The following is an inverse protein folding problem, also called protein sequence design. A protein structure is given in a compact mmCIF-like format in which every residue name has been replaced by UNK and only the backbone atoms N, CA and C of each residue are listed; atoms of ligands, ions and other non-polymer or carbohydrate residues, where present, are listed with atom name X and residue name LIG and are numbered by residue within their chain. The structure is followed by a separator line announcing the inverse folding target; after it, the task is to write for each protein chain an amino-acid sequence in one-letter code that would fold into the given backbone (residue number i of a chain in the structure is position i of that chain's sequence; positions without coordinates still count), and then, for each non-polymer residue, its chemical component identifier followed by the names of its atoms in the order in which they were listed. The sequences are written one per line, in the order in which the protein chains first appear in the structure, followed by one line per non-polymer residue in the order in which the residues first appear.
data_IF_693875658727
#
_entry.id   IF_693875658727
#
_cell.length_a   1.000
_cell.length_b   1.000
_cell.length_c   1.000
_cell.angle_alpha   90.00
_cell.angle_beta   90.00
_cell.angle_gamma   90.00
#
_symmetry.space_group_name_H-M   'P 1'
#
loop_
_entity.id
_entity.type
_entity.pdbx_description
1 polymer ?
#
# COMPACT_ATOMS: atom_id res chain seq x y z
N UNK A 1 -28.71 -11.49 -36.20
CA UNK A 1 -27.63 -10.69 -35.32
C UNK A 1 -27.11 -10.67 -33.89
N UNK A 2 -26.75 -11.93 -33.49
CA UNK A 2 -26.79 -11.97 -32.03
C UNK A 2 -25.31 -11.07 -31.42
N UNK A 3 -26.01 -9.71 -30.39
CA UNK A 3 -25.07 -9.15 -29.62
C UNK A 3 -24.08 -9.47 -29.10
N UNK A 4 -22.79 -9.36 -29.32
CA UNK A 4 -21.64 -9.47 -28.27
C UNK A 4 -22.04 -9.84 -26.65
N UNK A 5 -21.95 -10.40 -25.64
CA UNK A 5 -21.93 -9.87 -24.51
C UNK A 5 -20.58 -9.06 -24.20
N UNK A 6 -20.82 -8.22 -23.31
CA UNK A 6 -20.27 -6.84 -23.18
C UNK A 6 -19.14 -7.96 -21.94
N UNK A 7 -18.18 -7.77 -22.10
CA UNK A 7 -17.19 -7.81 -20.85
C UNK A 7 -17.98 -6.98 -19.83
N UNK A 8 -17.95 -8.16 -18.28
CA UNK A 8 -18.75 -7.35 -16.97
C UNK A 8 -17.15 -6.08 -17.04
N UNK A 9 -17.56 -5.25 -17.53
CA UNK A 9 -17.11 -4.07 -17.18
C UNK A 9 -16.17 -3.81 -15.55
N UNK A 10 -15.01 -4.12 -14.98
CA UNK A 10 -14.78 -4.15 -13.77
C UNK A 10 -15.29 -2.90 -13.21
N UNK A 11 -15.60 -2.63 -12.25
CA UNK A 11 -15.99 -0.96 -11.76
C UNK A 11 -14.53 -0.57 -11.47
N UNK A 12 -14.66 0.77 -11.62
CA UNK A 12 -13.44 1.58 -11.83
C UNK A 12 -12.43 1.13 -10.62
N UNK A 13 -11.47 0.75 -10.06
CA UNK A 13 -10.90 0.76 -8.89
C UNK A 13 -10.62 1.40 -7.87
N UNK A 14 -11.41 1.66 -7.17
CA UNK A 14 -11.36 3.52 -6.48
C UNK A 14 -10.19 3.21 -5.91
N UNK A 15 -9.17 4.42 -5.62
CA UNK A 15 -8.09 4.24 -5.12
C UNK A 15 -8.11 4.40 -3.85
N UNK A 16 -8.88 4.46 -2.65
CA UNK A 16 -8.92 4.45 -1.73
C UNK A 16 -9.15 3.07 -0.68
N UNK A 17 -10.15 2.71 -1.70
CA UNK A 17 -10.25 1.02 -1.52
C UNK A 17 -9.29 0.43 -1.61
N UNK A 18 -8.33 0.64 -2.58
CA UNK A 18 -6.60 -0.19 -2.82
C UNK A 18 -5.61 0.38 -1.46
N UNK A 19 -5.65 1.76 -1.15
CA UNK A 19 -4.75 2.58 -0.06
C UNK A 19 -5.28 1.80 1.46
N UNK A 20 -6.42 1.61 1.53
CA UNK A 20 -7.18 1.14 2.47
C UNK A 20 -6.79 -1.10 2.59
N UNK A 21 -7.00 -1.23 1.65
CA UNK A 21 -6.06 -2.65 1.73
C UNK A 21 -4.95 -3.15 1.61
N UNK A 22 -4.19 -1.88 1.15
CA UNK A 22 -2.25 -1.94 0.92
C UNK A 22 -1.81 -1.70 2.74
N UNK A 23 -2.66 -0.78 3.64
CA UNK A 23 -2.38 -0.36 4.88
C UNK A 23 -2.77 -1.67 5.80
N UNK A 24 -4.06 -2.05 5.60
CA UNK A 24 -4.63 -3.43 6.22
C UNK A 24 -3.13 -4.35 6.26
N UNK A 25 -2.86 -4.70 4.99
CA UNK A 25 -1.73 -5.49 4.37
C UNK A 25 -0.23 -5.45 5.49
N UNK A 26 -0.20 -4.08 5.30
CA UNK A 26 1.25 -3.32 6.15
C UNK A 26 0.92 -4.03 7.66
N UNK A 27 0.03 -3.15 8.43
CA UNK A 27 -0.74 -3.40 9.60
C UNK A 27 -0.05 -4.89 9.72
N UNK A 28 -0.72 -5.86 8.55
CA UNK A 28 -0.81 -7.51 8.92
C UNK A 28 0.48 -7.89 9.19
N UNK A 29 1.34 -7.03 8.02
CA UNK A 29 2.88 -7.49 7.65
C UNK A 29 3.66 -7.41 8.98
N UNK A 30 3.79 -6.20 9.27
CA UNK A 30 4.09 -6.02 10.82
C UNK A 30 3.57 -6.57 11.88
N UNK A 31 2.31 -6.78 12.40
CA UNK A 31 1.90 -8.26 13.25
C UNK A 31 2.95 -9.02 13.26
N UNK A 32 2.69 -9.59 12.08
CA UNK A 32 3.04 -11.34 11.90
C UNK A 32 4.91 -11.11 11.84
N UNK A 33 5.40 -10.38 12.33
CA UNK A 33 6.88 -9.89 11.63
C UNK A 33 7.40 -10.49 10.71
N UNK A 34 6.68 -9.97 9.30
CA UNK A 34 6.82 -10.78 8.13
C UNK A 34 7.67 -9.16 7.45
N UNK A 35 7.92 -8.15 7.90
CA UNK A 35 8.17 -7.17 7.30
C UNK A 35 9.76 -7.24 7.35
N UNK A 36 10.58 -7.16 6.53
CA UNK A 36 12.07 -6.64 6.88
C UNK A 36 12.68 -6.25 7.54
N UNK A 37 14.14 -6.53 8.60
CA UNK A 37 14.30 -5.61 9.81
C UNK A 37 14.19 -4.24 9.57
N UNK A 38 14.74 -4.06 8.08
CA UNK A 38 14.94 -2.39 7.74
C UNK A 38 13.22 -1.52 7.12
N UNK A 39 12.32 -2.35 7.91
CA UNK A 39 11.50 -2.16 6.98
C UNK A 39 10.10 -1.95 8.38
N UNK A 40 10.58 -2.05 9.72
CA UNK A 40 9.64 -2.00 10.66
C UNK A 40 8.97 -0.47 10.88
N UNK A 41 7.70 -0.81 11.11
CA UNK A 41 6.65 0.48 11.65
C UNK A 41 7.62 1.56 12.45
N UNK A 42 7.93 1.14 13.17
CA UNK A 42 8.82 2.22 14.29
C UNK A 42 7.88 1.98 15.63
N UNK A 43 7.20 1.68 15.79
CA UNK A 43 5.90 1.46 16.68
C UNK A 43 5.46 0.07 16.70
N UNK A 44 4.67 -0.19 18.03
CA UNK A 44 4.68 -1.40 18.89
C UNK A 44 3.88 -2.17 18.26
N UNK A 45 3.42 -3.76 17.83
CA UNK A 45 2.38 -4.27 16.98
C UNK A 45 1.32 -4.52 17.72
N UNK A 46 1.13 -3.70 19.10
CA UNK A 46 0.13 -3.75 19.81
C UNK A 46 -0.80 -2.55 19.17
N UNK A 47 -0.34 -1.23 18.72
CA UNK A 47 -1.10 -0.38 18.13
C UNK A 47 -1.22 -0.75 16.91
N UNK A 48 -0.41 -1.75 16.42
CA UNK A 48 -1.53 -2.23 14.44
C UNK A 48 -2.21 -2.82 15.33
N UNK A 49 -2.47 -4.04 15.32
CA UNK A 49 -3.77 -4.40 16.29
C UNK A 49 -4.51 -3.88 16.75
N UNK A 50 -4.42 -2.83 17.08
CA UNK A 50 -5.45 -1.97 17.88
C UNK A 50 -6.00 -1.23 16.88
N UNK A 51 -5.78 -1.14 15.49
CA UNK A 51 -5.62 0.09 14.78
C UNK A 51 -6.63 -0.66 13.74
N UNK A 52 -6.05 -2.23 13.17
CA UNK A 52 -7.09 -3.49 12.58
C UNK A 52 -8.53 -3.61 13.01
N UNK A 53 -8.39 -3.55 14.61
CA UNK A 53 -9.92 -3.72 14.99
C UNK A 53 -10.55 -3.14 15.73
N UNK A 54 -10.71 -1.94 14.68
CA UNK A 54 -11.36 -0.75 14.79
C UNK A 54 -12.90 -0.80 14.93
N UNK A 55 -13.59 -2.05 14.27
CA UNK A 55 -14.93 -2.02 14.85
C UNK A 55 -15.76 -2.12 16.05
N UNK A 56 -15.08 -2.39 16.85
CA UNK A 56 -15.75 -2.53 18.28
C UNK A 56 -15.54 -0.71 18.86
N UNK A 57 -14.62 0.46 18.32
CA UNK A 57 -14.47 1.25 18.80
C UNK A 57 -14.65 2.75 18.12
N UNK A 58 -15.27 3.94 18.28
CA UNK A 58 -15.46 4.63 17.27
C UNK A 58 -14.28 5.61 17.03
N UNK A 59 -13.32 6.04 18.61
CA UNK A 59 -12.54 6.71 18.27
C UNK A 59 -10.95 6.07 17.29
N UNK A 60 -10.57 4.94 17.63
CA UNK A 60 -10.12 3.93 16.87
C UNK A 60 -10.83 4.05 15.25
N UNK A 61 -11.76 4.00 15.29
CA UNK A 61 -12.35 3.67 13.41
C UNK A 61 -11.77 4.96 13.14
N UNK A 62 -12.10 6.07 13.82
CA UNK A 62 -11.82 7.55 13.48
C UNK A 62 -10.32 7.86 12.94
N UNK A 63 -9.35 7.43 14.49
CA UNK A 63 -7.81 7.42 13.63
C UNK A 63 -7.33 6.41 12.18
N UNK A 64 -7.89 5.56 12.02
CA UNK A 64 -7.69 4.54 10.64
C UNK A 64 -8.59 5.27 9.79
N UNK A 65 -9.46 5.96 9.72
CA UNK A 65 -9.40 6.36 8.27
C UNK A 65 -9.26 7.59 8.37
N UNK A 66 -8.52 8.43 9.51
CA UNK A 66 -7.60 9.98 8.96
C UNK A 66 -6.57 9.36 8.74
N UNK A 67 -6.02 8.21 9.23
CA UNK A 67 -5.25 7.91 8.44
C UNK A 67 -4.85 7.54 7.11
N UNK A 68 -5.78 6.45 6.69
CA UNK A 68 -6.25 5.91 4.98
C UNK A 68 -6.53 7.57 4.47
N UNK A 69 -7.28 8.44 5.08
CA UNK A 69 -7.22 10.06 4.16
C UNK A 69 -6.19 10.36 4.18
N UNK A 70 -5.10 10.62 5.47
CA UNK A 70 -3.69 11.65 4.97
C UNK A 70 -2.77 10.80 4.51
N UNK A 71 -2.95 9.28 4.06
CA UNK A 71 -2.15 8.31 3.28
C UNK A 71 -2.57 9.04 1.51
N UNK A 72 -4.14 8.73 1.13
CA UNK A 72 -4.66 8.86 0.03
C UNK A 72 -4.47 10.81 -0.36
N UNK A 73 -4.44 11.74 0.83
CA UNK A 73 -4.25 12.86 0.45
C UNK A 73 -2.37 13.29 0.10
N UNK A 74 -1.88 12.52 0.66
CA UNK A 74 -0.17 12.83 0.76
C UNK A 74 0.17 12.20 -0.52
N UNK A 75 -0.76 11.01 -0.94
CA UNK A 75 -0.11 10.21 -2.45
C UNK A 75 -1.25 11.09 -3.51
N UNK A 76 -1.89 11.79 -3.34
CA UNK A 76 -2.49 12.74 -4.42
C UNK A 76 -1.81 14.64 -4.78
N UNK A 77 -1.26 14.98 -3.50
CA UNK A 77 -0.98 15.98 -3.61
C UNK A 77 0.71 15.80 -4.30
N UNK A 78 1.56 14.63 -4.35
CA UNK A 78 2.54 14.31 -5.48
C UNK A 78 2.58 14.82 -6.52
N UNK A 79 1.37 15.46 -7.16
CA UNK A 79 1.65 16.59 -8.12
C UNK A 79 2.69 17.73 -8.17
N UNK A 80 2.77 18.07 -7.14
CA UNK A 80 2.95 20.15 -6.99
C UNK A 80 4.12 20.29 -6.35
N UNK A 81 5.56 20.36 -6.77
CA UNK A 81 5.98 21.39 -6.13
C UNK A 81 7.53 21.23 -5.48
N UNK A 82 8.92 22.02 -5.76
CA UNK A 82 10.35 21.61 -5.30
C UNK A 82 10.23 21.48 -3.64
N UNK A 83 11.32 20.65 -3.13
CA UNK A 83 11.63 21.02 -1.63
C UNK A 83 12.66 21.26 -1.64
N UNK A 84 13.16 22.41 -2.20
CA UNK A 84 14.48 22.56 -2.23
C UNK A 84 15.78 23.06 -0.98
N UNK A 85 14.59 23.21 0.28
CA UNK A 85 15.00 23.70 1.45
C UNK A 85 14.88 22.22 2.56
N UNK A 86 15.70 21.53 2.65
CA UNK A 86 16.05 20.98 3.98
C UNK A 86 17.29 19.94 3.06
N UNK A 87 18.79 20.24 4.32
CA UNK A 87 20.08 20.08 4.50
C UNK A 87 20.32 18.35 4.89
N UNK A 88 19.51 17.47 4.50
CA UNK A 88 19.63 16.19 4.94
C UNK A 88 18.88 15.26 3.85
N UNK A 89 19.97 15.71 2.65
CA UNK A 89 19.41 15.15 1.24
C UNK A 89 19.08 13.79 0.62
N UNK A 90 19.51 13.07 0.94
CA UNK A 90 19.54 11.29 1.40
C UNK A 90 18.20 10.89 1.64
N UNK A 91 17.71 10.38 2.63
CA UNK A 91 16.52 10.03 3.47
C UNK A 91 15.20 10.46 2.78
N UNK A 92 15.51 12.05 2.43
CA UNK A 92 14.33 12.93 1.83
C UNK A 92 14.25 12.92 0.55
N UNK A 93 15.22 12.36 -0.54
CA UNK A 93 15.13 11.77 -1.87
C UNK A 93 14.19 10.63 -1.83
N UNK A 94 14.80 9.81 -1.11
CA UNK A 94 13.74 8.28 -1.11
C UNK A 94 12.66 8.04 -0.85
N UNK A 95 12.23 9.31 -0.27
CA UNK A 95 10.67 9.77 0.76
C UNK A 95 10.10 10.14 -0.19
N UNK A 96 10.31 10.98 -1.33
CA UNK A 96 9.60 12.36 -2.23
C UNK A 96 9.69 10.64 -3.29
N UNK A 97 10.90 10.67 -3.97
CA UNK A 97 10.78 9.13 -4.53
C UNK A 97 10.11 7.94 -4.54
N UNK A 98 9.61 7.76 -3.11
CA UNK A 98 8.69 7.13 -2.74
C UNK A 98 7.51 7.02 -3.03
N UNK A 99 7.13 8.26 -2.15
CA UNK A 99 5.96 9.24 -2.44
C UNK A 99 5.15 9.08 -4.12
N UNK A 100 6.12 9.39 -4.93
CA UNK A 100 5.81 9.50 -6.55
C UNK A 100 5.73 7.90 -6.60
N UNK A 101 6.47 6.95 -6.41
CA UNK A 101 6.46 5.45 -6.48
C UNK A 101 5.00 4.61 -5.96
N UNK A 102 4.53 5.34 -4.85
CA UNK A 102 3.02 4.95 -4.40
C UNK A 102 2.18 5.19 -5.06
N UNK A 103 2.42 5.99 -6.38
CA UNK A 103 0.92 6.29 -7.25
C UNK A 103 1.38 4.81 -8.02
N UNK A 104 0.71 3.46 -7.40
CA UNK A 104 0.23 2.08 -7.87
C UNK A 104 1.14 2.02 -9.27
N UNK A 105 2.25 2.27 -9.46
CA UNK A 105 2.90 1.62 -11.03
C UNK A 105 3.72 0.71 -11.07
N UNK A 106 3.81 -0.20 -9.47
CA UNK A 106 3.93 -1.23 -8.75
C UNK A 106 3.64 -2.54 -9.59
N UNK A 107 2.98 -2.52 -10.19
CA UNK A 107 2.83 -3.60 -11.26
C UNK A 107 2.39 -3.43 -12.39
N UNK A 108 3.73 -3.77 -13.08
CA UNK A 108 4.15 -3.70 -14.49
C UNK A 108 2.94 -4.77 -14.96
N UNK A 109 1.46 -4.51 -15.67
CA UNK A 109 0.90 -5.69 -16.71
C UNK A 109 1.26 -5.45 -18.12
N UNK A 110 1.80 -6.74 -18.44
CA UNK A 110 1.62 -6.64 -20.22
C UNK A 110 0.32 -7.94 -20.55
N UNK A 111 -0.34 -7.09 -21.48
CA UNK A 111 -1.59 -7.68 -21.61
C UNK A 111 -1.45 -8.16 -23.24
N UNK A 112 -1.51 -9.59 -23.30
CA UNK A 112 -1.29 -10.41 -24.37
C UNK A 112 -2.60 -11.03 -25.12
N UNK A 113 -3.13 -10.31 -26.01
CA UNK A 113 -4.32 -11.11 -26.68
C UNK A 113 -3.33 -12.04 -27.59
N UNK A 114 -4.16 -13.71 -27.12
CA UNK A 114 -3.48 -14.77 -27.69
C UNK A 114 -4.98 -15.90 -28.48
N UNK A 115 -4.20 -16.38 -29.46
CA UNK A 115 -4.90 -17.53 -29.91
C UNK A 115 -5.59 -18.99 -28.58
N UNK A 116 -6.02 -19.78 -29.07
CA UNK A 116 -6.77 -20.59 -28.19
C UNK A 116 -5.76 -20.73 -26.97
N UNK A 117 -5.58 -21.72 -25.42
CA UNK A 117 -5.28 -22.33 -24.59
C UNK A 117 -4.05 -22.68 -24.89
N UNK A 118 -4.06 -23.58 -26.15
CA UNK A 118 -2.96 -24.44 -26.62
C UNK A 118 -1.70 -23.61 -27.11
N UNK A 119 -1.58 -22.29 -28.04
CA UNK A 119 -1.06 -21.64 -28.49
C UNK A 119 -0.49 -20.58 -27.07
N UNK A 120 -0.96 -19.94 -26.61
CA UNK A 120 -0.65 -19.23 -25.01
C UNK A 120 0.39 -20.33 -24.51
N UNK A 121 -0.13 -21.05 -24.31
CA UNK A 121 0.38 -22.17 -23.21
C UNK A 121 1.88 -22.52 -23.68
N UNK A 122 1.92 -22.39 -24.96
CA UNK A 122 3.54 -22.48 -26.03
C UNK A 122 4.07 -21.43 -26.06
N UNK A 123 3.60 -20.32 -26.32
CA UNK A 123 3.90 -19.16 -26.04
C UNK A 123 4.86 -18.57 -24.95
N UNK A 124 4.00 -18.64 -24.18
CA UNK A 124 4.21 -17.69 -22.74
C UNK A 124 5.04 -19.19 -21.87
N UNK A 125 5.39 -19.97 -22.09
CA UNK A 125 5.96 -21.34 -21.64
C UNK A 125 4.90 -21.93 -20.57
N UNK A 126 4.82 -23.09 -20.08
CA UNK A 126 3.81 -23.98 -19.56
C UNK A 126 4.16 -23.38 -18.19
N UNK A 127 5.58 -24.11 -17.93
CA UNK A 127 5.71 -23.93 -16.08
C UNK A 127 5.58 -22.36 -15.91
N UNK A 128 5.53 -21.58 -16.65
CA UNK A 128 5.68 -19.93 -16.19
C UNK A 128 4.25 -19.62 -15.91
N UNK A 129 3.16 -20.04 -16.59
CA UNK A 129 1.39 -20.36 -16.35
C UNK A 129 1.00 -21.30 -15.58
N UNK A 130 1.13 -22.69 -15.68
CA UNK A 130 0.99 -23.50 -14.71
C UNK A 130 1.74 -24.34 -13.92
N UNK A 131 2.46 -24.06 -13.13
CA UNK A 131 3.66 -24.79 -12.36
C UNK A 131 3.63 -25.93 -12.15
N UNK A 132 4.56 -27.08 -12.09
CA UNK A 132 4.07 -28.10 -12.06
C UNK A 132 3.54 -29.39 -12.84
N UNK A 133 2.79 -28.62 -13.99
CA UNK A 133 1.92 -29.55 -14.93
C UNK A 133 3.18 -29.68 -16.23
N UNK A 134 2.66 -30.54 -16.69
CA UNK A 134 3.95 -31.86 -17.50
C UNK A 134 3.90 -31.66 -18.68
N UNK A 135 2.68 -31.22 -19.50
CA UNK A 135 2.40 -31.37 -20.65
C UNK A 135 1.34 -30.66 -21.12
N UNK A 136 1.19 -29.62 -22.22
CA UNK A 136 0.67 -28.68 -22.98
C UNK A 136 -0.79 -28.87 -22.82
N UNK A 137 -1.16 -30.67 -23.39
CA UNK A 137 -2.70 -31.39 -22.74
C UNK A 137 -2.98 -31.69 -21.67
N UNK A 138 -2.47 -31.47 -20.99
CA UNK A 138 -2.76 -31.76 -19.40
C UNK A 138 -3.31 -29.97 -18.88
N UNK A 139 -2.19 -29.19 -19.58
CA UNK A 139 -2.44 -27.61 -19.23
C UNK A 139 -3.61 -27.20 -19.24
N UNK A 140 -4.07 -27.91 -20.77
CA UNK A 140 -5.40 -27.56 -21.66
C UNK A 140 -6.91 -28.15 -20.75
N UNK A 141 -6.61 -29.20 -20.31
CA UNK A 141 -7.16 -29.81 -19.31
C UNK A 141 -7.65 -28.99 -18.04
N UNK A 142 -6.57 -28.20 -17.37
CA UNK A 142 -6.52 -28.04 -16.08
C UNK A 142 -7.49 -27.00 -16.68
N UNK A 143 -7.66 -25.71 -17.46
CA UNK A 143 -8.43 -25.32 -17.87
C UNK A 143 -10.18 -25.42 -18.05
N UNK A 144 -10.27 -26.70 -18.55
CA UNK A 144 -11.52 -27.00 -19.12
C UNK A 144 -12.11 -27.24 -18.13
N UNK A 145 -12.33 -27.42 -17.13
CA UNK A 145 -12.24 -27.74 -15.62
C UNK A 145 -13.16 -26.63 -15.20
N UNK A 146 -12.75 -25.00 -15.75
CA UNK A 146 -13.26 -23.96 -15.83
C UNK A 146 -14.16 -23.07 -16.96
N UNK A 147 -13.75 -23.59 -17.81
CA UNK A 147 -14.14 -22.84 -19.26
C UNK A 147 -14.19 -23.74 -20.26
N UNK A 148 -15.40 -24.18 -20.93
CA UNK A 148 -16.11 -24.83 -22.26
C UNK A 148 -15.07 -24.28 -23.36
N UNK A 149 -15.10 -25.00 -24.14
CA UNK A 149 -14.07 -25.10 -25.48
C UNK A 149 -14.71 -23.92 -26.38
N UNK A 150 -16.35 -23.38 -26.43
CA UNK A 150 -17.59 -22.80 -26.84
C UNK A 150 -16.83 -21.42 -26.35
N UNK A 151 -16.60 -21.26 -25.16
CA UNK A 151 -16.40 -20.11 -24.38
C UNK A 151 -14.89 -19.65 -24.70
N UNK A 152 -14.05 -20.23 -24.72
CA UNK A 152 -13.10 -20.10 -25.31
C UNK A 152 -12.68 -19.21 -27.06
N UNK A 153 -13.59 -20.23 -27.87
CA UNK A 153 -13.34 -19.74 -28.91
C UNK A 153 -14.46 -18.46 -29.44
N UNK A 154 -15.68 -18.41 -28.80
CA UNK A 154 -16.26 -16.87 -28.19
C UNK A 154 -15.63 -15.93 -28.07
N UNK A 155 -15.06 -15.88 -26.69
CA UNK A 155 -14.13 -15.02 -26.65
C UNK A 155 -12.87 -14.53 -26.42
N UNK A 156 -11.90 -15.42 -27.35
CA UNK A 156 -10.84 -15.86 -26.90
C UNK A 156 -10.21 -16.04 -25.61
N UNK A 157 -8.62 -16.33 -25.27
CA UNK A 157 -7.73 -16.50 -24.49
C UNK A 157 -6.73 -15.07 -24.35
N UNK A 158 -6.71 -14.63 -22.78
CA UNK A 158 -5.73 -13.31 -22.87
C UNK A 158 -4.92 -13.93 -21.97
N UNK A 159 -3.41 -13.66 -22.07
CA UNK A 159 -2.44 -13.60 -21.28
C UNK A 159 -2.09 -12.43 -20.45
N UNK A 160 -1.81 -12.63 -19.05
CA UNK A 160 -1.71 -11.39 -18.07
C UNK A 160 -0.28 -11.96 -17.65
N UNK A 161 0.56 -10.81 -18.02
CA UNK A 161 1.84 -11.27 -17.61
C UNK A 161 2.13 -10.42 -16.10
N UNK A 162 2.54 -10.75 -15.06
CA UNK A 162 2.44 -10.41 -14.22
C UNK A 162 4.29 -9.86 -13.55
N UNK A 163 4.76 -8.98 -13.37
CA UNK A 163 5.96 -9.10 -13.22
C UNK A 163 6.12 -8.22 -11.56
N UNK A 164 6.70 -9.00 -11.22
CA UNK A 164 7.31 -8.47 -9.56
C UNK A 164 7.84 -7.57 -9.72
N UNK A 165 7.41 -6.40 -8.76
CA UNK A 165 8.72 -5.28 -9.10
C UNK A 165 9.58 -5.33 -7.41
N UNK A 166 10.40 -4.77 -7.98
CA UNK A 166 11.50 -4.84 -6.96
C UNK A 166 11.26 -4.06 -5.60
N UNK A 167 10.23 -3.25 -6.05
CA UNK A 167 9.43 -2.23 -4.82
C UNK A 167 8.24 -2.84 -4.62
N UNK A 168 8.15 -3.30 -3.39
CA UNK A 168 6.90 -3.79 -3.51
C UNK A 168 5.79 -2.39 -2.29
N UNK A 169 4.61 -2.32 -2.91
CA UNK A 169 3.91 -0.63 -2.55
C UNK A 169 3.69 -0.87 -1.00
N UNK A 170 3.72 -1.96 0.02
CA UNK A 170 4.06 -1.99 1.41
C UNK A 170 5.04 -1.55 2.28
N UNK A 171 6.22 -1.57 0.93
CA UNK A 171 7.41 -1.34 1.37
C UNK A 171 7.56 -0.21 1.69
N UNK A 172 7.36 0.59 0.44
CA UNK A 172 7.30 2.39 0.29
C UNK A 172 6.34 3.17 1.56
N UNK A 173 4.85 2.22 2.16
CA UNK A 173 3.67 2.23 2.69
C UNK A 173 4.78 2.72 4.01
N UNK A 174 5.38 1.30 4.52
CA UNK A 174 6.01 1.27 5.67
C UNK A 174 6.93 2.01 6.28
N UNK A 175 7.70 2.82 5.07
CA UNK A 175 8.99 3.83 4.96
C UNK A 175 8.24 5.12 5.75
N UNK A 176 6.82 5.37 5.11
CA UNK A 176 5.91 6.30 5.05
C UNK A 176 5.52 6.71 6.51
N UNK A 177 4.85 5.26 7.13
CA UNK A 177 4.45 5.48 7.76
C UNK A 177 5.45 5.52 9.13
N UNK A 178 6.98 5.35 8.88
CA UNK A 178 7.45 4.94 9.91
C UNK A 178 8.43 6.22 10.18
N UNK A 179 8.36 6.89 8.92
CA UNK A 179 9.58 8.75 9.11
C UNK A 179 8.11 9.28 9.38
N UNK A 180 6.62 9.35 9.18
CA UNK A 180 5.71 10.03 9.62
C UNK A 180 5.59 9.90 11.29
N UNK A 181 5.77 8.79 11.61
CA UNK A 181 5.61 8.33 13.29
C UNK A 181 6.96 9.02 13.79
N UNK A 182 8.04 8.82 13.47
CA UNK A 182 9.30 9.60 13.72
C UNK A 182 9.58 10.84 14.29
N UNK A 183 9.21 11.38 12.86
CA UNK A 183 9.02 12.92 12.82
C UNK A 183 7.69 13.48 14.05
N UNK A 184 6.65 12.66 14.54
CA UNK A 184 5.85 13.16 14.95
C UNK A 184 6.47 13.37 16.41
N UNK A 185 6.74 11.96 16.90
CA UNK A 185 7.39 11.74 18.24
C UNK A 185 8.49 12.92 18.51
N UNK A 186 9.91 13.30 17.32
CA UNK A 186 10.59 13.90 17.64
C UNK A 186 10.19 15.46 17.95
N UNK A 187 8.97 16.20 16.82
CA UNK A 187 8.00 17.00 17.27
C UNK A 187 7.50 17.45 18.64
N UNK A 188 6.58 15.97 19.56
CA UNK A 188 6.25 16.24 20.45
C UNK A 188 6.89 16.46 21.65
N UNK A 189 8.84 16.03 21.68
CA UNK A 189 9.55 16.24 22.24
C UNK A 189 9.76 17.70 22.53
N UNK A 190 10.14 18.17 21.09
CA UNK A 190 10.53 19.90 21.48
C UNK A 190 9.66 20.35 21.91
N UNK A 191 7.99 19.77 21.48
CA UNK A 191 7.22 20.77 22.36
C UNK A 191 7.24 20.78 24.06
N UNK A 192 7.66 19.25 24.36
CA UNK A 192 7.65 19.22 25.75
C UNK A 192 8.80 19.95 26.27
N UNK A 193 10.12 19.66 26.02
CA UNK A 193 11.33 20.33 26.11
C UNK A 193 11.27 22.18 25.92
N UNK A 194 10.56 22.35 24.61
CA UNK A 194 9.85 23.96 24.85
C UNK A 194 9.29 24.39 25.88
N UNK A 195 7.91 23.31 26.63
CA UNK A 195 7.43 23.82 27.89
C UNK A 195 7.70 23.67 29.14
N UNK A 196 8.83 22.51 28.88
CA UNK A 196 9.37 22.61 30.03
C UNK A 196 10.83 23.81 30.81
N UNK A 197 11.36 24.53 29.16
CA UNK A 197 12.22 25.12 29.23
C UNK A 197 11.39 27.04 29.78
N UNK A 198 9.94 26.52 29.19
CA UNK A 198 9.08 27.74 29.14
C UNK A 198 8.61 27.97 31.05
N UNK A 199 8.53 27.04 31.35
CA UNK A 199 8.18 26.38 33.11
C UNK A 199 9.64 27.20 34.01
N UNK A 200 10.42 26.76 33.51
CA UNK A 200 11.53 27.19 33.69
C UNK A 200 11.61 28.79 34.26
N UNK A 201 11.38 29.27 32.83
CA UNK A 201 11.86 30.67 32.60
C UNK A 201 11.02 31.67 33.24
N UNK A 202 9.12 30.90 33.61
CA UNK A 202 8.53 31.49 34.30
C UNK A 202 8.48 31.62 35.80
N UNK A 203 9.31 31.00 36.34
CA UNK A 203 9.33 30.25 37.57
C UNK A 203 8.06 29.81 38.11
N UNK A 204 7.78 29.48 38.77
CA UNK A 204 6.61 28.69 39.65
C UNK A 204 5.97 30.29 40.10
N UNK A 205 4.31 30.30 39.11
CA UNK A 205 3.63 31.61 39.21
C UNK A 205 3.52 31.62 40.79
N UNK A 206 4.06 32.65 41.28
CA UNK A 206 4.40 33.33 43.02
C UNK A 206 2.73 33.25 43.28
N UNK A 207 2.35 32.59 44.29
CA UNK A 207 1.44 32.69 45.41
C UNK A 207 1.29 34.76 45.11
N UNK A 208 0.32 34.84 45.26
CA UNK A 208 -0.25 36.64 45.32
C UNK A 208 -0.34 36.35 46.56
N UNK A 209 0.60 37.11 47.83
CA UNK A 209 0.04 37.43 48.81
C UNK A 209 -1.17 38.21 48.68
N UNK A 210 -2.46 37.63 49.64
CA UNK A 210 -3.18 38.26 49.67
C UNK A 210 -3.44 38.89 51.09
N UNK A 211 -2.49 38.93 51.64
CA UNK A 211 -2.41 39.63 52.74
C UNK A 211 -2.94 41.19 53.06
N UNK A 212 -3.74 41.70 52.87
CA UNK A 212 -4.55 43.12 53.60
C UNK A 212 -5.95 43.05 53.50
#
# INVERSE_FOLDING_TARGET
MQRRPCSPGLSPVELEDCLEELLKFTLQSHINGTLDVDHDLGFPTDFSSHLLNHNDRPDVSRLYKDLVSALLKSVSEASCGSLDDLEDKEECNEIAEGRAELVLKTVNFELHVQEPFFTQLKAESLDNVLPGVKTLTDGVQVYRKFYSEEKELSNGVLGIHVKKSVVQPYIILSRIISVSFLASLLFLTCIFVAMANLHKKLGPFGSRDWEM
#
